data_IF_511504315024
#
_entry.id   IF_511504315024
#
_cell.length_a   1.000
_cell.length_b   1.000
_cell.length_c   1.000
_cell.angle_alpha   90.00
_cell.angle_beta   90.00
_cell.angle_gamma   90.00
#
_symmetry.space_group_name_H-M   'P 1'
#
loop_
_entity.id
_entity.type
_entity.pdbx_description
1 polymer ?
#
# COMPACT_ATOMS: atom_id res chain seq x y z
N UNK A 1 26.62 -6.16 -10.28
CA UNK A 1 25.80 -4.97 -9.33
C UNK A 1 24.86 -5.56 -8.76
N UNK A 2 23.00 -5.03 -9.09
CA UNK A 2 22.19 -5.39 -8.98
C UNK A 2 21.44 -6.92 -8.16
N UNK A 3 22.04 -7.41 -9.60
CA UNK A 3 21.47 -9.22 -8.90
C UNK A 3 22.69 -10.13 -7.93
N UNK A 4 23.75 -9.31 -7.89
CA UNK A 4 25.12 -9.82 -7.21
C UNK A 4 24.47 -8.73 -5.66
N UNK A 5 23.90 -7.83 -5.55
CA UNK A 5 23.38 -7.23 -4.30
C UNK A 5 22.21 -7.83 -4.03
N UNK A 6 21.26 -8.40 -4.42
CA UNK A 6 20.30 -9.03 -4.40
C UNK A 6 20.57 -10.62 -3.55
N UNK A 7 21.37 -11.31 -4.08
CA UNK A 7 22.04 -12.50 -3.56
C UNK A 7 22.47 -12.62 -2.41
N UNK A 8 23.27 -11.30 -1.94
CA UNK A 8 23.98 -10.73 -0.81
C UNK A 8 22.61 -10.96 0.51
N UNK A 9 21.68 -9.99 -0.03
CA UNK A 9 20.72 -9.50 0.48
C UNK A 9 19.46 -10.99 1.18
N UNK A 10 19.28 -12.34 -0.03
CA UNK A 10 18.60 -13.20 -0.06
C UNK A 10 19.25 -14.58 -0.22
N UNK A 11 19.20 -15.12 0.75
CA UNK A 11 19.70 -16.71 0.65
C UNK A 11 19.61 -17.43 -0.59
N UNK A 12 20.40 -18.00 -1.16
CA UNK A 12 20.45 -18.43 -2.20
C UNK A 12 19.30 -19.51 -2.52
N UNK A 13 18.77 -20.58 -0.73
CA UNK A 13 18.14 -21.20 -1.02
C UNK A 13 16.62 -20.21 -1.07
N UNK A 14 16.29 -19.33 -0.24
CA UNK A 14 14.50 -18.73 -0.73
C UNK A 14 15.25 -18.35 -2.53
N UNK A 15 16.06 -18.08 -2.76
CA UNK A 15 15.77 -17.49 -4.23
C UNK A 15 15.06 -18.94 -5.02
N UNK A 16 15.95 -20.15 -5.28
CA UNK A 16 15.43 -21.57 -5.40
C UNK A 16 14.23 -21.80 -5.09
N UNK A 17 13.59 -21.45 -3.88
CA UNK A 17 12.53 -22.10 -3.81
C UNK A 17 11.16 -20.80 -4.48
N UNK A 18 11.50 -19.38 -4.08
CA UNK A 18 10.90 -19.04 -5.24
C UNK A 18 10.99 -18.61 -6.34
N UNK A 19 12.13 -19.28 -7.40
CA UNK A 19 11.99 -19.95 -8.53
C UNK A 19 11.29 -20.81 -9.05
N UNK A 20 10.46 -21.75 -8.03
CA UNK A 20 9.65 -22.53 -8.21
C UNK A 20 8.36 -22.55 -7.72
N UNK A 21 7.77 -21.46 -7.08
CA UNK A 21 7.06 -21.36 -6.82
C UNK A 21 6.01 -20.09 -6.94
N UNK A 22 6.99 -19.35 -7.75
CA UNK A 22 6.87 -17.87 -8.30
C UNK A 22 6.60 -17.08 -9.29
N UNK A 23 6.18 -16.86 -10.10
CA UNK A 23 5.76 -16.29 -11.24
C UNK A 23 6.41 -14.77 -11.22
N UNK A 24 7.53 -14.39 -12.63
CA UNK A 24 8.26 -13.18 -12.63
C UNK A 24 7.19 -11.88 -12.32
N UNK A 25 6.00 -12.17 -12.39
CA UNK A 25 4.44 -11.34 -11.80
C UNK A 25 4.26 -11.09 -11.01
N UNK A 26 4.21 -12.22 -9.63
CA UNK A 26 4.08 -12.47 -9.05
C UNK A 26 5.59 -11.93 -7.47
N UNK A 27 6.93 -11.99 -8.11
CA UNK A 27 7.80 -11.10 -7.68
C UNK A 27 7.73 -9.91 -7.75
N UNK A 28 7.48 -9.31 -9.23
CA UNK A 28 7.05 -7.94 -9.50
C UNK A 28 6.14 -7.39 -7.95
N UNK A 29 5.03 -8.23 -8.35
CA UNK A 29 3.88 -7.70 -7.00
C UNK A 29 4.29 -7.31 -5.79
N UNK A 30 5.13 -8.41 -5.21
CA UNK A 30 5.46 -8.64 -3.65
C UNK A 30 6.60 -7.40 -3.60
N UNK A 31 7.50 -7.08 -4.76
CA UNK A 31 8.53 -6.21 -4.29
C UNK A 31 8.13 -4.74 -4.69
N UNK A 32 7.01 -4.40 -5.51
CA UNK A 32 6.49 -3.30 -5.48
C UNK A 32 5.77 -2.89 -4.94
N UNK A 33 4.81 -3.80 -4.99
CA UNK A 33 3.25 -3.84 -4.69
C UNK A 33 2.24 -3.48 -6.12
N UNK A 34 0.77 -3.27 -5.54
CA UNK A 34 -0.32 -3.29 -6.42
C UNK A 34 -0.87 -1.68 -6.80
N UNK A 35 -1.00 -1.06 -8.11
CA UNK A 35 -1.55 -0.11 -8.40
C UNK A 35 -2.98 0.23 -7.80
N UNK A 36 -3.38 -1.25 -7.82
CA UNK A 36 -4.91 -1.41 -7.68
C UNK A 36 -5.54 -0.79 -6.38
N UNK A 37 -5.85 0.54 -6.19
CA UNK A 37 -6.54 0.76 -5.14
C UNK A 37 -7.69 0.60 -4.19
N UNK A 38 -7.89 -0.60 -3.31
CA UNK A 38 -9.24 -0.37 -2.80
C UNK A 38 -9.68 0.81 -2.08
N UNK A 39 -10.59 1.34 -2.34
CA UNK A 39 -10.91 2.43 -1.67
C UNK A 39 -11.74 1.99 -0.15
N UNK A 40 -12.60 1.39 -0.03
CA UNK A 40 -12.81 0.51 0.82
C UNK A 40 -12.32 0.05 1.16
N UNK A 41 -11.37 -0.73 1.23
CA UNK A 41 -10.23 -1.62 2.06
C UNK A 41 -9.08 -0.01 2.66
N UNK A 42 -9.21 0.46 2.14
CA UNK A 42 -8.54 2.01 2.93
C UNK A 42 -8.88 2.44 3.78
N UNK A 43 -10.12 2.40 3.25
CA UNK A 43 -11.30 3.54 5.11
C UNK A 43 -11.18 1.96 6.00
N UNK A 44 -11.62 1.34 5.62
CA UNK A 44 -11.62 0.30 6.41
C UNK A 44 -9.91 -0.04 7.71
N UNK A 45 -9.29 0.20 7.10
CA UNK A 45 -7.93 -0.13 7.62
C UNK A 45 -7.01 1.46 7.66
N UNK A 46 -8.23 2.67 7.88
CA UNK A 46 -7.67 3.67 8.17
C UNK A 46 -8.03 3.77 10.19
N UNK A 47 -6.84 4.43 10.37
CA UNK A 47 -7.26 4.87 12.03
C UNK A 47 -7.66 6.24 12.39
N UNK A 48 -8.53 6.82 13.13
CA UNK A 48 -8.65 7.69 13.52
C UNK A 48 -7.95 8.46 14.43
N UNK A 49 -7.15 9.69 14.79
CA UNK A 49 -6.26 9.79 15.72
C UNK A 49 -7.03 11.23 15.91
N UNK A 50 -6.72 12.05 17.21
CA UNK A 50 -6.89 13.35 17.41
C UNK A 50 -8.45 13.69 17.94
N UNK A 51 -8.96 12.58 18.04
CA UNK A 51 -10.02 12.70 18.61
C UNK A 51 -11.38 12.71 17.71
N UNK A 52 -10.68 12.72 16.07
CA UNK A 52 -11.54 12.26 14.96
C UNK A 52 -12.83 11.01 15.50
N UNK A 53 -13.51 10.76 14.84
CA UNK A 53 -14.14 9.62 14.19
C UNK A 53 -14.87 9.57 12.89
N UNK A 54 -15.58 8.73 12.35
CA UNK A 54 -16.73 7.97 11.05
C UNK A 54 -17.76 9.67 11.05
N UNK A 55 -17.67 9.50 12.24
CA UNK A 55 -19.21 10.87 12.10
C UNK A 55 -19.17 12.27 12.06
N UNK A 56 -17.72 12.79 12.14
CA UNK A 56 -16.72 14.23 11.39
C UNK A 56 -17.10 14.39 10.33
N UNK A 57 -18.20 15.49 9.83
CA UNK A 57 -17.76 15.70 8.77
C UNK A 57 -16.70 15.94 7.95
N UNK A 58 -15.76 16.21 8.64
CA UNK A 58 -14.16 15.95 7.53
C UNK A 58 -14.15 15.16 7.46
N UNK A 59 -14.40 13.73 7.66
CA UNK A 59 -13.59 12.55 7.88
C UNK A 59 -14.46 12.29 6.62
N UNK A 60 -15.78 12.55 6.75
CA UNK A 60 -16.75 12.06 5.27
C UNK A 60 -16.65 12.48 4.52
N UNK A 61 -16.05 13.92 4.38
CA UNK A 61 -15.74 14.70 3.32
C UNK A 61 -14.70 13.86 2.78
N UNK A 62 -13.30 13.78 3.21
CA UNK A 62 -12.58 12.92 3.14
C UNK A 62 -12.90 11.98 2.29
N UNK A 63 -13.22 11.08 2.89
CA UNK A 63 -13.61 9.64 1.99
C UNK A 63 -14.38 9.89 0.55
N UNK A 64 -15.86 10.96 0.75
CA UNK A 64 -16.65 11.25 -0.44
C UNK A 64 -15.66 11.86 -1.10
N UNK A 65 -14.61 13.05 -1.24
CA UNK A 65 -13.73 13.05 -2.65
C UNK A 65 -12.68 11.96 -2.90
N UNK A 66 -11.97 10.96 -1.81
CA UNK A 66 -11.42 9.74 -2.55
C UNK A 66 -11.97 8.93 -3.09
N UNK A 67 -13.33 8.20 -2.65
CA UNK A 67 -14.77 7.75 -3.67
C UNK A 67 -14.83 8.25 -4.89
N UNK A 68 -14.88 9.62 -5.14
CA UNK A 68 -15.29 10.16 -6.36
C UNK A 68 -14.42 10.25 -7.34
N UNK A 69 -12.94 10.39 -6.58
CA UNK A 69 -11.95 9.92 -7.80
C UNK A 69 -11.52 8.80 -8.39
N UNK A 70 -12.23 7.62 -7.34
CA UNK A 70 -12.25 6.48 -7.43
C UNK A 70 -13.47 5.58 -8.77
N UNK A 71 -14.26 7.25 -8.47
CA UNK A 71 -15.50 6.48 -9.60
C UNK A 71 -15.15 6.84 -10.95
N UNK A 72 -14.72 8.17 -11.08
CA UNK A 72 -14.44 8.80 -11.92
C UNK A 72 -12.96 8.42 -12.55
N UNK A 73 -12.31 7.42 -12.27
CA UNK A 73 -11.00 6.16 -12.67
C UNK A 73 -9.81 7.24 -12.82
N UNK A 74 -9.69 8.26 -11.67
CA UNK A 74 -8.69 8.82 -11.37
C UNK A 74 -7.86 8.15 -10.31
N UNK A 75 -7.33 7.44 -10.84
CA UNK A 75 -6.47 6.58 -9.91
C UNK A 75 -4.98 6.83 -10.17
N UNK A 76 -4.79 8.00 -10.64
CA UNK A 76 -3.52 9.02 -10.60
C UNK A 76 -3.33 9.78 -9.13
N UNK A 77 -4.58 10.13 -9.12
CA UNK A 77 -4.91 10.57 -7.56
C UNK A 77 -5.22 10.24 -6.60
N UNK A 78 -5.00 8.94 -6.35
CA UNK A 78 -5.43 8.19 -5.39
C UNK A 78 -4.03 8.18 -4.95
N UNK A 79 -3.20 7.48 -6.38
CA UNK A 79 -1.78 7.26 -5.87
C UNK A 79 -0.89 8.14 -5.69
N UNK A 80 -0.99 9.20 -6.21
CA UNK A 80 -0.96 10.90 -5.59
C UNK A 80 -0.89 10.99 -3.66
N UNK A 81 -1.90 11.09 -3.56
CA UNK A 81 -2.61 10.66 -2.36
C UNK A 81 -2.04 9.99 -1.16
N UNK A 82 -1.66 8.49 -1.72
CA UNK A 82 -0.90 7.38 -0.94
C UNK A 82 0.75 8.06 -0.63
N UNK A 83 1.11 8.84 -2.07
CA UNK A 83 2.58 8.75 -1.93
C UNK A 83 2.52 9.68 -0.53
N UNK A 84 2.05 11.17 -0.93
CA UNK A 84 1.77 11.78 -0.23
C UNK A 84 1.67 11.73 1.27
N UNK A 85 1.09 10.49 1.70
CA UNK A 85 1.19 10.45 3.33
C UNK A 85 1.57 9.14 3.38
N UNK A 86 2.04 7.84 2.38
CA UNK A 86 2.95 7.23 3.20
C UNK A 86 4.43 7.06 2.26
N UNK A 87 5.05 7.57 1.32
CA UNK A 87 6.24 7.80 0.30
C UNK A 87 5.99 6.73 -0.53
N UNK A 88 5.10 6.09 -0.48
CA UNK A 88 4.56 5.23 -2.10
C UNK A 88 3.48 5.44 -3.07
N UNK A 89 3.55 5.40 -4.07
CA UNK A 89 1.82 5.20 -5.04
C UNK A 89 1.93 3.98 -5.05
N UNK A 90 2.08 2.90 -4.46
CA UNK A 90 1.52 1.47 -4.09
C UNK A 90 1.22 0.97 -2.88
N UNK A 91 0.56 0.10 -3.11
CA UNK A 91 -0.59 -0.46 -2.03
C UNK A 91 0.57 -1.72 -1.46
N UNK A 92 0.41 -2.12 -0.28
CA UNK A 92 1.09 -3.91 -0.26
C UNK A 92 0.36 -4.84 -0.88
N UNK A 93 0.81 -5.92 -1.36
CA UNK A 93 -0.22 -7.11 -1.98
C UNK A 93 -1.25 -7.27 -0.96
N UNK A 94 -0.80 -7.44 0.16
CA UNK A 94 -1.46 -7.99 1.78
C UNK A 94 -2.98 -6.62 1.72
N UNK A 95 -2.98 -5.10 0.75
CA UNK A 95 -4.06 -4.08 1.00
C UNK A 95 -3.54 -3.83 2.14
N UNK A 96 -4.64 -2.31 2.41
CA UNK A 96 -3.99 -1.51 3.91
C UNK A 96 -4.06 -1.72 5.07
N UNK A 97 -4.08 -3.12 4.92
CA UNK A 97 -3.90 -3.75 6.62
C UNK A 97 -2.33 -3.74 6.67
N UNK A 98 -1.55 -4.22 5.43
CA UNK A 98 -0.22 -4.61 5.69
C UNK A 98 0.68 -3.35 5.50
N UNK A 99 0.14 -1.88 5.71
CA UNK A 99 1.02 -0.62 5.76
C UNK A 99 2.19 -0.98 6.83
N UNK A 100 3.52 -0.66 6.28
CA UNK A 100 4.79 -0.32 7.01
C UNK A 100 5.25 1.11 7.31
N UNK A 101 5.47 1.09 8.40
CA UNK A 101 5.58 3.04 8.46
C UNK A 101 7.95 2.63 8.30
N UNK A 102 8.36 3.93 8.67
CA UNK A 102 9.94 3.75 8.54
C UNK A 102 10.17 3.04 9.35
N UNK A 103 10.44 2.24 10.75
CA UNK A 103 10.40 1.47 11.59
C UNK A 103 10.40 0.41 11.05
N UNK A 104 9.36 -0.62 10.06
CA UNK A 104 9.19 -1.63 9.85
C UNK A 104 8.30 -1.92 10.48
N UNK A 105 7.51 -1.72 11.39
CA UNK A 105 6.46 -1.96 12.19
C UNK A 105 5.22 -1.50 11.00
N UNK A 106 4.23 -2.32 11.36
CA UNK A 106 2.82 -1.61 11.07
C UNK A 106 2.43 -0.66 11.49
N UNK A 107 2.28 0.69 10.31
CA UNK A 107 1.42 1.31 10.42
C UNK A 107 0.17 1.97 9.86
N UNK A 108 -0.79 1.53 10.27
CA UNK A 108 -2.33 2.13 9.16
C UNK A 108 -2.10 3.72 8.85
N UNK A 109 -2.96 3.97 7.80
CA UNK A 109 -3.17 5.45 7.57
C UNK A 109 -3.64 5.66 8.42
N UNK A 110 -3.50 7.35 9.11
CA UNK A 110 -3.91 7.55 9.92
C UNK A 110 -4.80 9.19 9.25
N UNK A 111 -5.70 9.32 9.76
CA UNK A 111 -6.70 10.12 9.70
C UNK A 111 -6.58 11.28 10.63
#
# INVERSE_FOLDING_TARGET
AMLEGLRMAVPSGVLAEARQMLTPEEVHGLIAGSRDIDVDDWERNTRMAGGLNASNREVRWFWRCVRAWAADGRQDRLQDLLQFATGSRRVPVGGFAQLVGFNGSRHLFTL
#
